data_IF_152428787848
#
_entry.id   IF_152428787848
#
_cell.length_a   1.000
_cell.length_b   1.000
_cell.length_c   1.000
_cell.angle_alpha   90.00
_cell.angle_beta   90.00
_cell.angle_gamma   90.00
#
_symmetry.space_group_name_H-M   'P 1'
#
loop_
_entity.id
_entity.type
_entity.pdbx_description
1 polymer ?
#
# COMPACT_ATOMS: atom_id res chain seq x y z
N UNK A 1 -13.85 -11.97 21.09
CA UNK A 1 -12.41 -12.30 20.94
C UNK A 1 -11.62 -10.41 20.24
N UNK A 2 -11.34 -9.69 20.99
CA UNK A 2 -10.57 -8.60 20.55
C UNK A 2 -10.22 -7.84 22.30
N UNK A 3 -9.27 -8.92 22.38
CA UNK A 3 -8.51 -8.46 23.96
C UNK A 3 -7.95 -7.06 23.76
N UNK A 4 -8.36 -5.72 24.11
CA UNK A 4 -7.64 -4.31 24.05
C UNK A 4 -6.39 -4.31 24.83
N UNK A 5 -6.37 -5.34 26.27
CA UNK A 5 -5.02 -5.37 26.60
C UNK A 5 -3.97 -6.36 26.04
N UNK A 6 -4.06 -6.85 24.72
CA UNK A 6 -3.02 -7.15 23.63
C UNK A 6 -2.56 -5.86 23.57
N UNK A 7 -3.28 -4.81 23.20
CA UNK A 7 -2.15 -3.76 22.60
C UNK A 7 -1.41 -3.43 23.76
N UNK A 8 -1.58 -3.15 24.66
CA UNK A 8 -0.91 -2.47 26.10
C UNK A 8 -0.05 -3.11 26.05
N UNK A 9 0.57 -5.08 25.60
CA UNK A 9 1.38 -5.47 25.30
C UNK A 9 2.78 -4.51 24.56
N UNK A 10 4.20 -4.95 24.64
CA UNK A 10 4.78 -4.72 23.86
C UNK A 10 4.90 -5.14 22.30
N UNK A 11 4.15 -6.64 22.40
CA UNK A 11 4.19 -7.32 20.72
C UNK A 11 2.59 -6.46 20.01
N UNK A 12 1.52 -6.22 20.93
CA UNK A 12 0.61 -5.58 20.34
C UNK A 12 0.75 -4.32 19.64
N UNK A 13 2.05 -3.74 20.63
CA UNK A 13 1.91 -2.03 20.24
C UNK A 13 3.51 -2.32 18.89
N UNK A 14 3.88 -3.34 19.08
CA UNK A 14 4.64 -3.59 17.69
C UNK A 14 3.88 -3.73 16.81
N UNK A 15 2.80 -4.59 16.82
CA UNK A 15 1.85 -4.40 15.81
C UNK A 15 1.18 -3.70 15.31
N UNK A 16 0.47 -2.44 16.28
CA UNK A 16 -0.12 -1.60 15.79
C UNK A 16 0.92 -0.56 15.31
N UNK A 17 2.30 -0.73 15.66
CA UNK A 17 2.94 0.63 14.87
C UNK A 17 3.21 0.20 13.44
N UNK A 18 3.44 -1.43 13.14
CA UNK A 18 3.75 -2.22 11.64
C UNK A 18 1.78 -1.81 10.78
N UNK A 19 1.13 -1.35 11.52
CA UNK A 19 -0.45 -1.08 10.72
C UNK A 19 -0.43 0.39 10.13
N UNK A 20 0.10 0.85 11.32
CA UNK A 20 -0.07 2.88 11.15
C UNK A 20 1.09 2.74 9.92
N UNK A 21 2.39 2.28 10.22
CA UNK A 21 3.33 2.69 9.09
C UNK A 21 3.15 2.39 7.58
N UNK A 22 2.22 0.99 7.83
CA UNK A 22 1.96 0.35 6.18
C UNK A 22 0.63 1.25 5.69
N UNK A 23 -0.10 1.92 6.99
CA UNK A 23 -1.50 2.60 6.45
C UNK A 23 -1.16 3.85 5.81
N UNK A 24 -0.03 4.71 6.34
CA UNK A 24 1.00 5.97 6.57
C UNK A 24 1.19 5.71 4.72
N UNK A 25 2.07 4.60 4.92
CA UNK A 25 2.87 4.26 3.55
C UNK A 25 1.79 4.17 2.40
N UNK A 26 0.70 3.49 2.16
CA UNK A 26 -0.18 3.31 1.58
C UNK A 26 -0.86 4.53 0.81
N UNK A 27 -1.18 5.25 2.15
CA UNK A 27 -1.74 6.82 1.67
C UNK A 27 -1.56 7.48 0.84
N UNK A 28 0.32 7.66 1.33
CA UNK A 28 1.47 8.17 0.58
C UNK A 28 1.68 7.98 -0.73
N UNK A 29 2.07 6.65 -0.65
CA UNK A 29 1.80 6.27 -1.86
C UNK A 29 0.79 6.29 -2.80
N UNK A 30 -0.55 6.61 -2.55
CA UNK A 30 -1.71 6.39 -3.57
C UNK A 30 -1.65 7.76 -3.87
N UNK A 31 -1.33 9.06 -2.94
CA UNK A 31 -1.30 10.80 -3.78
C UNK A 31 0.25 10.75 -4.36
N UNK A 32 1.23 9.74 -4.43
CA UNK A 32 2.10 9.81 -5.52
C UNK A 32 1.77 9.19 -6.54
N UNK A 33 0.96 8.31 -6.73
CA UNK A 33 0.20 7.36 -7.83
C UNK A 33 -0.66 8.87 -8.34
N UNK A 34 -1.37 9.19 -8.06
CA UNK A 34 -2.43 10.42 -8.34
C UNK A 34 -1.54 11.59 -9.23
N UNK A 35 -0.52 12.03 -8.82
CA UNK A 35 0.15 12.81 -9.07
C UNK A 35 0.94 12.36 -10.56
N UNK A 36 1.43 10.73 -10.40
CA UNK A 36 2.30 10.56 -11.61
C UNK A 36 1.50 10.72 -12.91
N UNK A 37 2.08 11.40 -13.66
CA UNK A 37 0.75 11.01 -15.24
C UNK A 37 0.80 9.64 -15.58
N UNK A 38 -0.61 9.53 -15.90
CA UNK A 38 -0.85 8.49 -16.34
C UNK A 38 0.43 7.46 -16.54
N UNK A 39 0.78 6.20 -17.11
CA UNK A 39 1.58 5.47 -17.78
C UNK A 39 1.29 5.62 -19.05
N UNK A 40 1.71 6.02 -19.89
CA UNK A 40 0.99 6.37 -21.38
C UNK A 40 0.77 4.31 -21.58
N UNK A 41 0.11 3.53 -21.35
CA UNK A 41 -0.15 2.51 -21.85
C UNK A 41 0.46 2.13 -22.84
N UNK A 42 1.81 1.97 -22.86
CA UNK A 42 2.57 1.37 -24.16
C UNK A 42 1.98 0.64 -25.06
N UNK A 43 1.16 0.77 -26.10
CA UNK A 43 0.16 0.10 -27.03
C UNK A 43 1.46 -0.38 -27.76
N UNK A 44 2.23 -1.43 -27.36
CA UNK A 44 2.43 -2.69 -27.78
C UNK A 44 1.61 -3.04 -29.16
N UNK A 45 1.60 -2.37 -30.24
CA UNK A 45 1.49 -2.57 -31.44
C UNK A 45 1.29 -4.42 -31.64
N UNK A 46 -0.16 -4.79 -31.41
CA UNK A 46 0.18 -6.81 -31.39
C UNK A 46 0.93 -6.87 -32.30
N UNK A 47 1.79 -7.37 -32.99
CA UNK A 47 2.56 -7.58 -34.73
C UNK A 47 1.65 -8.74 -34.52
N UNK A 48 0.59 -9.03 -35.03
CA UNK A 48 0.06 -10.17 -35.81
C UNK A 48 1.06 -10.52 -36.47
N UNK A 49 1.91 -11.51 -36.31
CA UNK A 49 2.82 -12.65 -37.22
C UNK A 49 1.97 -13.42 -38.19
N UNK A 50 1.42 -12.90 -39.25
CA UNK A 50 0.22 -13.76 -40.86
C UNK A 50 1.91 -14.74 -41.10
#
# INVERSE_FOLDING_TARGET
MYDRNFFRTQLGQASLASFLAMTIFAVFSSNLAMSAPAPSIAYYDQVEIA
#
